data_IF_839028174808
#
_entry.id   IF_839028174808
#
_cell.length_a   1.000
_cell.length_b   1.000
_cell.length_c   1.000
_cell.angle_alpha   90.00
_cell.angle_beta   90.00
_cell.angle_gamma   90.00
#
_symmetry.space_group_name_H-M   'P 1'
#
loop_
_entity.id
_entity.type
_entity.pdbx_description
1 polymer ?
#
# COMPACT_ATOMS: atom_id res chain seq x y z
N UNK A 1 -29.11 -17.46 -10.82
CA UNK A 1 -29.10 -15.75 -11.10
C UNK A 1 -26.94 -15.66 -10.67
N UNK A 2 -26.78 -14.03 -11.01
CA UNK A 2 -25.26 -13.50 -10.16
C UNK A 2 -25.80 -12.12 -9.67
N UNK A 3 -25.48 -11.97 -7.93
CA UNK A 3 -26.21 -11.10 -7.59
C UNK A 3 -24.13 -10.41 -7.53
N UNK A 4 -24.59 -8.77 -8.11
CA UNK A 4 -23.45 -7.96 -8.25
C UNK A 4 -23.46 -6.96 -7.15
N UNK A 5 -22.72 -6.95 -5.95
CA UNK A 5 -22.70 -5.25 -5.36
C UNK A 5 -21.13 -4.60 -5.29
N UNK A 6 -21.27 -3.31 -5.10
CA UNK A 6 -20.07 -2.72 -5.01
C UNK A 6 -19.23 -2.63 -3.77
N UNK A 7 -18.31 -2.88 -3.52
CA UNK A 7 -17.50 -2.56 -2.24
C UNK A 7 -17.17 -1.70 -1.89
N UNK A 8 -16.60 -0.89 -1.17
CA UNK A 8 -15.62 0.30 -0.71
C UNK A 8 -14.47 -0.21 -0.69
N UNK A 9 -13.59 -0.63 -1.29
CA UNK A 9 -12.17 -1.24 -1.40
C UNK A 9 -11.91 -1.25 -2.57
N UNK A 10 -10.49 -1.63 -2.77
CA UNK A 10 -9.96 -1.53 -3.77
C UNK A 10 -9.03 -2.57 -3.94
N UNK A 11 -9.06 -3.04 -5.08
CA UNK A 11 -7.96 -3.56 -5.91
C UNK A 11 -6.46 -3.85 -5.38
N UNK A 12 -5.88 -5.16 -4.65
CA UNK A 12 -4.44 -4.72 -4.41
C UNK A 12 -3.64 -4.57 -5.36
N UNK A 13 -3.75 -5.07 -6.92
CA UNK A 13 -2.40 -4.74 -7.79
C UNK A 13 -3.06 -3.11 -8.51
N UNK A 14 -4.45 -2.62 -9.15
CA UNK A 14 -4.66 -2.00 -9.64
C UNK A 14 -5.40 -0.39 -9.13
N UNK A 15 -5.51 -0.97 -7.66
CA UNK A 15 -6.51 0.50 -7.06
C UNK A 15 -7.52 0.42 -7.84
N UNK A 16 -7.91 -0.32 -8.56
CA UNK A 16 -9.42 -0.02 -9.20
C UNK A 16 -10.78 -0.59 -8.41
N UNK A 17 -11.84 -0.24 -8.43
CA UNK A 17 -12.96 -0.85 -7.68
C UNK A 17 -13.21 -1.67 -7.78
N UNK A 18 -13.62 -2.34 -6.32
CA UNK A 18 -14.23 -3.96 -6.42
C UNK A 18 -15.73 -4.06 -5.98
N UNK A 19 -16.14 -5.37 -6.33
CA UNK A 19 -17.10 -5.24 -6.42
C UNK A 19 -17.16 -7.21 -6.10
N UNK A 20 -18.64 -7.45 -4.96
CA UNK A 20 -18.54 -8.99 -5.02
C UNK A 20 -19.69 -9.49 -5.25
N UNK A 21 -19.47 -10.92 -5.77
CA UNK A 21 -19.89 -11.42 -6.75
C UNK A 21 -20.56 -12.92 -6.42
N UNK A 22 -21.83 -13.08 -5.79
CA UNK A 22 -22.97 -14.22 -5.78
C UNK A 22 -23.32 -14.95 -6.05
N UNK A 23 -22.94 -16.67 -6.63
CA UNK A 23 -23.81 -17.02 -7.15
C UNK A 23 -24.65 -17.47 -6.08
N UNK A 24 -26.16 -17.52 -7.25
CA UNK A 24 -27.57 -18.17 -6.69
C UNK A 24 -28.27 -19.51 -6.75
N UNK A 25 -26.89 -20.61 -7.30
CA UNK A 25 -28.04 -21.56 -7.18
C UNK A 25 -27.37 -22.47 -6.12
N UNK A 26 -28.18 -23.99 -6.11
CA UNK A 26 -28.23 -24.43 -5.04
C UNK A 26 -27.17 -24.79 -4.57
N UNK A 27 -26.17 -24.75 -4.84
CA UNK A 27 -25.04 -24.80 -4.17
C UNK A 27 -24.55 -23.73 -3.62
N UNK A 28 -24.78 -22.98 -2.30
CA UNK A 28 -24.52 -21.78 -1.58
C UNK A 28 -22.90 -22.13 -1.71
N UNK A 29 -22.02 -20.92 -1.77
CA UNK A 29 -20.69 -20.23 -1.26
C UNK A 29 -19.89 -19.42 -1.63
N UNK A 30 -19.29 -20.03 -3.13
CA UNK A 30 -18.93 -19.15 -3.74
C UNK A 30 -19.14 -17.67 -4.10
N UNK A 31 -18.37 -16.95 -2.85
CA UNK A 31 -18.19 -15.37 -3.51
C UNK A 31 -16.67 -14.94 -4.05
N UNK A 32 -17.05 -14.56 -5.23
CA UNK A 32 -15.79 -14.12 -5.75
C UNK A 32 -15.81 -12.63 -5.68
N UNK A 33 -14.62 -11.92 -5.85
CA UNK A 33 -14.54 -10.15 -5.38
C UNK A 33 -13.85 -9.86 -7.17
N UNK A 34 -14.24 -9.44 -7.55
CA UNK A 34 -14.39 -8.54 -9.16
C UNK A 34 -13.36 -7.44 -9.13
N UNK A 35 -12.56 -7.60 -9.73
CA UNK A 35 -11.99 -5.71 -9.81
C UNK A 35 -12.54 -5.51 -11.12
N UNK A 36 -12.54 -4.06 -11.51
CA UNK A 36 -13.03 -3.51 -13.18
C UNK A 36 -12.78 -4.27 -14.16
N UNK A 37 -11.41 -4.02 -13.93
CA UNK A 37 -10.55 -4.55 -14.97
C UNK A 37 -10.12 -5.82 -15.07
N UNK A 38 -10.57 -6.95 -14.41
CA UNK A 38 -10.67 -8.59 -14.51
C UNK A 38 -9.66 -9.18 -14.03
N UNK A 39 -9.35 -8.33 -12.55
CA UNK A 39 -8.58 -8.96 -11.65
C UNK A 39 -10.02 -9.79 -10.16
N UNK A 40 -9.34 -11.24 -10.20
CA UNK A 40 -10.87 -12.11 -9.43
C UNK A 40 -10.08 -12.32 -8.30
N UNK A 41 -10.62 -12.50 -7.26
CA UNK A 41 -10.17 -13.20 -5.93
C UNK A 41 -11.44 -13.86 -5.25
N UNK A 42 -10.80 -14.75 -4.46
CA UNK A 42 -11.28 -15.83 -3.28
C UNK A 42 -11.37 -14.74 -1.93
N UNK A 43 -12.18 -14.56 -1.09
CA UNK A 43 -11.88 -14.06 0.21
C UNK A 43 -10.68 -14.51 0.77
N UNK A 44 -10.32 -14.97 1.06
CA UNK A 44 -8.56 -15.59 1.13
C UNK A 44 -7.49 -15.07 0.58
N UNK A 45 -7.78 -14.83 -1.10
CA UNK A 45 -6.64 -14.37 -1.86
C UNK A 45 -6.96 -13.03 -1.82
N UNK A 46 -8.01 -12.57 -1.70
CA UNK A 46 -8.53 -10.92 -1.47
C UNK A 46 -7.98 -10.58 -0.20
N UNK A 47 -8.19 -11.22 0.75
CA UNK A 47 -7.34 -10.19 2.29
C UNK A 47 -5.59 -10.90 2.32
N UNK A 48 -5.45 -11.67 1.47
CA UNK A 48 -3.63 -12.06 1.11
C UNK A 48 -2.83 -11.11 0.51
N UNK A 49 -3.66 -10.49 -0.32
CA UNK A 49 -3.60 -9.57 -1.33
C UNK A 49 -2.86 -8.18 -0.86
N UNK A 50 -4.35 -7.69 -0.06
CA UNK A 50 -4.58 -6.55 0.56
C UNK A 50 -3.37 -6.24 1.62
N UNK A 51 -2.95 -7.46 2.33
CA UNK A 51 -1.78 -7.76 3.21
C UNK A 51 -0.53 -7.15 2.46
N UNK A 52 -0.13 -7.99 1.51
CA UNK A 52 1.14 -7.77 0.40
C UNK A 52 1.13 -6.54 0.22
N UNK A 53 0.10 -5.89 -0.59
CA UNK A 53 -0.06 -4.48 -0.68
C UNK A 53 -0.04 -3.37 0.31
N UNK A 54 -0.57 -3.93 1.08
CA UNK A 54 -0.24 -2.55 2.83
C UNK A 54 1.22 -2.35 2.98
N UNK A 55 1.42 -3.77 3.21
CA UNK A 55 3.58 -3.96 3.12
C UNK A 55 4.39 -3.12 2.18
N UNK A 56 3.92 -3.55 1.17
CA UNK A 56 4.60 -2.69 0.34
C UNK A 56 4.42 -1.13 -0.13
N UNK A 57 3.30 -0.78 0.29
CA UNK A 57 3.12 0.35 0.35
C UNK A 57 3.95 1.28 1.94
N UNK A 58 4.02 0.73 2.42
CA UNK A 58 4.56 1.50 3.69
C UNK A 58 6.46 1.30 2.84
N UNK A 59 6.95 -0.16 2.95
CA UNK A 59 8.18 -0.18 2.41
C UNK A 59 8.27 0.86 1.29
N UNK A 60 7.43 1.62 0.44
CA UNK A 60 7.49 2.54 -0.68
C UNK A 60 7.93 3.77 -0.18
N UNK A 61 7.25 4.11 0.74
CA UNK A 61 7.03 5.16 1.58
C UNK A 61 8.36 5.28 2.55
N UNK A 62 9.14 4.00 2.70
CA UNK A 62 10.31 4.53 3.51
C UNK A 62 11.40 4.86 2.50
N UNK A 63 11.34 4.17 1.32
CA UNK A 63 11.98 4.15 0.20
C UNK A 63 11.84 5.43 -0.26
N UNK A 64 10.80 6.08 -0.53
CA UNK A 64 10.30 7.43 -0.99
C UNK A 64 11.65 8.82 -0.19
N UNK A 65 11.11 8.77 1.48
CA UNK A 65 11.67 9.11 2.42
C UNK A 65 13.58 9.15 2.10
N UNK A 66 13.80 8.24 2.07
CA UNK A 66 15.42 7.97 2.15
C UNK A 66 16.07 8.13 1.15
N UNK A 67 15.31 8.38 -0.16
CA UNK A 67 15.78 8.85 -1.71
C UNK A 67 15.44 10.38 -1.51
N UNK A 68 14.45 10.91 -0.85
CA UNK A 68 14.19 12.29 -0.34
C UNK A 68 15.51 12.80 0.71
N UNK A 69 16.04 11.87 1.46
CA UNK A 69 16.82 12.23 2.18
C UNK A 69 18.39 12.19 1.39
N UNK A 70 18.75 11.89 0.92
CA UNK A 70 19.77 11.66 -0.31
C UNK A 70 20.02 12.26 -1.56
N UNK A 71 18.75 13.06 -1.73
CA UNK A 71 19.00 13.91 -2.81
C UNK A 71 18.81 15.20 -1.89
N UNK A 72 18.65 15.43 -1.18
CA UNK A 72 18.12 16.69 -0.54
C UNK A 72 19.56 17.26 0.07
N UNK A 73 20.54 16.30 0.73
CA UNK A 73 22.21 16.07 0.79
C UNK A 73 22.93 16.33 -0.19
N UNK A 74 22.50 15.74 -1.53
CA UNK A 74 23.28 15.83 -2.65
C UNK A 74 22.80 17.19 -3.21
N UNK A 75 21.98 17.92 -3.35
CA UNK A 75 21.69 19.09 -3.89
C UNK A 75 22.02 20.74 -3.00
N UNK A 76 22.33 20.48 -1.69
CA UNK A 76 21.94 21.51 -0.41
C UNK A 76 23.67 22.23 -0.74
N UNK A 77 24.66 21.41 -1.76
CA UNK A 77 25.71 21.75 -1.70
C UNK A 77 26.08 22.89 -2.70
N UNK A 78 24.63 22.97 -3.59
CA UNK A 78 24.32 24.19 -4.70
C UNK A 78 23.47 24.68 -4.43
N UNK A 79 23.12 24.97 -3.13
CA UNK A 79 21.85 25.69 -2.72
C UNK A 79 22.38 26.88 -2.09
N UNK A 80 22.37 28.21 -2.00
CA UNK A 80 22.71 29.27 -0.86
C UNK A 80 22.23 28.83 0.40
N UNK A 81 23.36 29.35 1.55
CA UNK A 81 24.04 28.90 2.76
C UNK A 81 22.40 28.85 3.66
N UNK A 82 21.72 29.27 3.38
CA UNK A 82 20.43 29.23 4.29
C UNK A 82 19.39 28.17 3.87
N UNK A 83 19.56 28.14 2.63
CA UNK A 83 18.58 26.86 2.24
C UNK A 83 19.44 25.71 2.69
N UNK A 84 20.11 25.82 1.91
CA UNK A 84 21.26 24.43 2.36
C UNK A 84 21.27 23.77 3.33
N UNK A 85 21.06 24.92 4.43
CA UNK A 85 20.75 24.67 6.00
C UNK A 85 19.24 23.94 6.24
N UNK A 86 18.37 24.63 5.86
CA UNK A 86 17.19 24.12 5.70
C UNK A 86 16.98 22.80 5.13
N UNK A 87 17.32 22.23 4.19
CA UNK A 87 17.51 21.04 3.52
C UNK A 87 18.25 20.33 3.95
N UNK A 88 19.26 19.83 3.98
CA UNK A 88 19.87 19.09 5.46
C UNK A 88 19.04 18.63 6.65
N UNK A 89 18.32 20.20 7.22
CA UNK A 89 17.37 19.78 8.67
C UNK A 89 16.39 18.47 8.31
N UNK A 90 15.42 19.42 7.33
CA UNK A 90 14.34 18.40 6.69
C UNK A 90 14.66 16.79 6.00
N UNK A 91 15.96 16.59 5.40
CA UNK A 91 16.80 15.22 5.13
C UNK A 91 16.83 14.53 6.17
N UNK A 92 17.43 15.20 7.11
CA UNK A 92 17.28 14.15 8.77
C UNK A 92 16.00 14.36 9.12
N UNK A 93 14.84 14.94 8.99
CA UNK A 93 13.38 14.18 9.14
C UNK A 93 13.00 13.50 8.53
N UNK A 94 13.32 13.69 7.46
CA UNK A 94 12.96 12.41 6.35
C UNK A 94 13.46 11.24 6.58
N UNK A 95 14.75 10.82 7.24
CA UNK A 95 15.27 9.91 8.28
C UNK A 95 14.80 9.47 9.25
N UNK A 96 14.35 10.62 9.74
CA UNK A 96 13.57 10.07 11.36
C UNK A 96 12.28 9.24 10.88
N UNK A 97 11.76 9.87 9.85
CA UNK A 97 10.19 9.21 9.22
C UNK A 97 10.05 7.97 8.75
N UNK A 98 11.44 7.49 8.13
CA UNK A 98 11.86 6.12 7.40
C UNK A 98 12.00 5.44 8.75
N UNK A 99 12.13 5.39 9.54
CA UNK A 99 12.52 4.99 10.65
C UNK A 99 11.40 4.76 11.57
N UNK A 100 10.37 5.39 11.83
CA UNK A 100 9.23 5.34 12.21
C UNK A 100 8.62 4.34 11.62
N UNK A 101 8.20 4.57 9.93
CA UNK A 101 7.53 3.39 9.39
C UNK A 101 7.87 2.01 9.47
N UNK A 102 9.56 2.11 9.42
CA UNK A 102 10.24 0.35 9.29
C UNK A 102 9.49 0.19 10.88
N UNK A 103 9.66 0.55 12.14
CA UNK A 103 9.31 0.13 13.56
C UNK A 103 7.61 -0.74 13.49
N UNK A 104 6.77 0.51 12.24
CA UNK A 104 5.88 0.07 11.88
C UNK A 104 5.83 -1.49 11.16
N UNK A 105 6.48 -1.89 9.92
CA UNK A 105 6.46 -3.04 9.16
C UNK A 105 7.26 -3.75 10.26
N UNK A 106 7.70 -3.75 10.98
CA UNK A 106 8.32 -4.80 12.16
C UNK A 106 7.53 -5.36 13.42
N UNK A 107 6.25 -4.66 13.49
CA UNK A 107 4.98 -5.41 13.80
C UNK A 107 3.55 -5.20 13.27
N UNK A 108 3.58 -5.47 11.64
CA UNK A 108 2.67 -5.38 10.76
C UNK A 108 2.27 -6.79 11.04
N UNK A 109 0.95 -7.16 11.18
CA UNK A 109 0.30 -8.24 11.00
C UNK A 109 -0.49 -8.56 10.05
N UNK A 110 -0.17 -9.61 9.25
CA UNK A 110 -0.92 -9.92 8.05
C UNK A 110 -2.20 -10.47 8.36
N UNK A 111 -3.52 -10.80 7.31
CA UNK A 111 -4.50 -11.31 7.55
C UNK A 111 -4.03 -12.93 8.13
N UNK A 112 -4.48 -13.87 8.91
CA UNK A 112 -4.59 -15.10 9.23
C UNK A 112 -5.50 -15.36 8.12
N UNK A 113 -5.39 -16.70 7.53
CA UNK A 113 -6.38 -16.84 6.17
C UNK A 113 -6.43 -18.47 6.54
N UNK A 114 -5.17 -19.38 7.40
CA UNK A 114 -5.33 -20.32 7.41
C UNK A 114 -6.82 -21.08 7.73
#
# INVERSE_FOLDING_TARGET
MKTKELLEATCPECRGPLSEVRETTEMPGLRQYKCLVGHVYSARTLLQGHSEAQEKALWSAVVALEESAVLAEKVASQLPREVARRVRMQASVKVSQAAEIRKILERLEPFQTD
#
